data_IF_623198977160
#
_entry.id   IF_623198977160
#
_cell.length_a   1.000
_cell.length_b   1.000
_cell.length_c   1.000
_cell.angle_alpha   90.00
_cell.angle_beta   90.00
_cell.angle_gamma   90.00
#
_symmetry.space_group_name_H-M   'P 1'
#
loop_
_entity.id
_entity.type
_entity.pdbx_description
1 polymer ?
#
# COMPACT_ATOMS: atom_id res chain seq x y z
N UNK A 1 0.23 38.08 -6.30
CA UNK A 1 -0.61 37.03 -6.07
C UNK A 1 -0.69 35.91 -6.74
N UNK A 2 -0.55 34.42 -5.92
CA UNK A 2 -0.98 34.33 -4.92
C UNK A 2 0.03 33.42 -4.72
N UNK A 3 0.94 32.97 -3.53
CA UNK A 3 1.78 31.67 -3.04
C UNK A 3 0.89 30.81 -2.21
N UNK A 4 1.24 29.73 -2.89
CA UNK A 4 0.29 28.72 -2.47
C UNK A 4 1.76 28.20 -1.09
N UNK A 5 1.63 28.30 0.09
CA UNK A 5 2.30 27.48 1.14
C UNK A 5 1.82 26.30 1.15
N UNK A 6 2.89 25.69 0.59
CA UNK A 6 3.03 23.75 0.50
C UNK A 6 3.43 23.61 2.08
N UNK A 7 2.61 22.90 2.99
CA UNK A 7 3.24 22.30 4.28
C UNK A 7 4.74 21.59 4.06
N UNK A 8 5.70 21.94 4.54
CA UNK A 8 6.90 21.69 5.13
C UNK A 8 6.61 20.13 5.48
N UNK A 9 7.47 19.07 4.90
CA UNK A 9 7.25 17.68 5.26
C UNK A 9 7.54 17.46 6.19
N UNK A 10 7.77 18.08 7.36
CA UNK A 10 7.74 17.97 8.84
C UNK A 10 6.42 17.82 9.73
N UNK A 11 5.60 18.65 9.14
CA UNK A 11 3.87 18.83 9.41
C UNK A 11 3.34 17.26 8.76
N UNK A 12 3.53 16.59 7.92
CA UNK A 12 2.95 15.41 7.64
C UNK A 12 3.95 14.26 8.49
N UNK A 13 4.78 14.42 8.89
CA UNK A 13 4.83 13.47 10.06
C UNK A 13 3.86 13.43 11.05
N UNK A 14 3.00 12.28 11.36
CA UNK A 14 2.36 12.57 12.74
C UNK A 14 2.98 12.70 13.62
N UNK A 15 2.62 13.62 14.67
CA UNK A 15 3.54 13.39 16.08
C UNK A 15 3.53 12.51 17.07
N UNK A 16 4.79 11.46 16.29
CA UNK A 16 5.23 10.38 17.39
C UNK A 16 5.29 10.56 18.64
N UNK A 17 4.59 10.22 19.58
CA UNK A 17 4.78 10.47 21.05
C UNK A 17 6.08 9.92 21.51
N UNK A 18 7.14 10.34 21.93
CA UNK A 18 8.58 10.49 21.97
C UNK A 18 8.64 10.05 23.78
N UNK A 19 7.38 10.09 24.58
CA UNK A 19 7.52 10.24 25.54
C UNK A 19 7.80 8.28 26.35
N UNK A 20 7.91 8.29 27.00
CA UNK A 20 7.83 6.89 28.05
C UNK A 20 6.87 5.94 27.84
N UNK A 21 5.89 6.59 28.02
CA UNK A 21 4.27 6.15 27.79
C UNK A 21 3.80 6.14 26.60
N UNK A 22 4.47 6.64 25.59
CA UNK A 22 3.64 6.65 24.02
C UNK A 22 4.54 5.63 23.61
N UNK A 23 5.80 5.24 24.01
CA UNK A 23 6.22 4.07 23.39
C UNK A 23 6.39 2.80 23.86
N UNK A 24 5.60 2.79 25.87
CA UNK A 24 4.66 1.79 26.58
C UNK A 24 3.37 1.37 25.43
N UNK A 25 2.86 2.07 25.27
CA UNK A 25 1.27 2.14 24.62
C UNK A 25 1.80 1.19 23.31
N UNK A 26 2.90 1.82 22.26
CA UNK A 26 3.23 1.04 21.29
C UNK A 26 3.09 -0.29 21.05
N UNK A 27 4.60 -0.48 22.21
CA UNK A 27 4.93 -1.95 22.73
C UNK A 27 3.94 -2.51 23.03
N UNK A 28 2.70 -2.37 23.66
CA UNK A 28 1.69 -3.46 23.95
C UNK A 28 1.29 -3.54 22.66
N UNK A 29 0.61 -2.59 22.06
CA UNK A 29 0.06 -2.34 20.78
C UNK A 29 0.58 -3.67 19.56
N UNK A 30 1.71 -3.31 20.05
CA UNK A 30 2.31 -4.11 18.97
C UNK A 30 2.20 -5.61 19.59
N UNK A 31 3.02 -5.87 20.80
CA UNK A 31 2.60 -7.41 21.48
C UNK A 31 1.29 -7.79 21.71
N UNK A 32 0.31 -6.79 21.74
CA UNK A 32 -0.98 -7.54 21.58
C UNK A 32 -1.56 -7.92 20.49
N UNK A 33 -1.17 -7.38 18.84
CA UNK A 33 -1.25 -7.89 17.95
C UNK A 33 -0.19 -9.55 17.30
N UNK A 34 0.95 -9.27 17.68
CA UNK A 34 2.09 -10.66 18.01
C UNK A 34 1.14 -11.78 18.77
N UNK A 35 0.73 -11.47 19.89
CA UNK A 35 -0.04 -12.80 20.55
C UNK A 35 -1.13 -12.79 20.00
N UNK A 36 -2.32 -11.91 19.68
CA UNK A 36 -3.44 -12.34 18.91
C UNK A 36 -3.33 -12.84 17.53
N UNK A 37 -2.07 -12.39 16.65
CA UNK A 37 -2.02 -13.58 15.57
C UNK A 37 -1.77 -14.98 15.73
N UNK A 38 -0.56 -14.96 16.76
CA UNK A 38 0.37 -15.72 17.43
C UNK A 38 0.95 -16.60 16.59
N UNK A 39 0.50 -18.13 16.90
CA UNK A 39 0.79 -19.21 15.74
C UNK A 39 -0.91 -19.98 15.52
N UNK A 40 -1.82 -19.44 15.37
CA UNK A 40 -2.82 -20.00 15.41
C UNK A 40 -2.98 -19.59 13.55
N UNK A 41 -2.83 -20.41 13.37
CA UNK A 41 -2.96 -20.84 11.75
C UNK A 41 -4.65 -19.96 11.48
N UNK A 42 -5.25 -20.90 12.42
CA UNK A 42 -6.80 -20.02 11.85
C UNK A 42 -7.11 -18.30 12.15
N UNK A 43 -6.54 -17.80 12.72
CA UNK A 43 -6.67 -16.42 12.96
C UNK A 43 -5.28 -15.69 11.59
N UNK A 44 -4.36 -16.13 11.29
CA UNK A 44 -3.98 -15.82 10.34
C UNK A 44 -4.63 -16.11 8.73
N UNK A 45 -5.12 -17.28 8.98
CA UNK A 45 -6.48 -17.13 7.63
C UNK A 45 -7.51 -16.62 7.52
N UNK A 46 -7.67 -16.36 9.16
CA UNK A 46 -9.65 -15.28 9.06
C UNK A 46 -9.17 -14.28 8.48
N UNK A 47 -7.38 -13.51 9.29
CA UNK A 47 -7.15 -12.15 9.23
C UNK A 47 -7.13 -11.75 7.47
N UNK A 48 -6.02 -12.82 6.77
CA UNK A 48 -5.49 -12.54 5.57
C UNK A 48 -6.86 -12.96 4.45
N UNK A 49 -8.30 -13.55 4.73
CA UNK A 49 -9.18 -13.61 4.02
C UNK A 49 -9.71 -12.12 4.58
N UNK A 50 -9.95 -11.27 5.93
CA UNK A 50 -10.68 -10.09 5.58
C UNK A 50 -10.34 -8.94 5.00
N UNK A 51 -8.54 -9.06 4.71
CA UNK A 51 -7.55 -8.76 3.99
C UNK A 51 -8.03 -8.46 2.45
N UNK A 52 -7.94 -9.67 1.83
CA UNK A 52 -8.72 -10.33 0.76
C UNK A 52 -10.03 -9.43 0.09
N UNK A 53 -10.96 -9.84 1.23
CA UNK A 53 -12.27 -9.16 0.71
C UNK A 53 -11.82 -7.67 0.66
N UNK A 54 -11.29 -6.91 1.83
CA UNK A 54 -11.27 -5.21 1.63
C UNK A 54 -10.52 -4.97 0.58
N UNK A 55 -9.49 -5.65 0.36
CA UNK A 55 -8.98 -5.36 -1.41
C UNK A 55 -9.73 -5.83 -2.49
N UNK A 56 -10.39 -6.75 -2.33
CA UNK A 56 -11.32 -7.12 -3.52
C UNK A 56 -12.56 -6.10 -3.91
N UNK A 57 -12.77 -5.66 -2.37
CA UNK A 57 -14.22 -4.52 -2.65
C UNK A 57 -13.35 -3.32 -2.97
N UNK A 58 -12.64 -2.82 -2.59
CA UNK A 58 -11.76 -1.52 -2.91
C UNK A 58 -11.56 -1.28 -4.33
N UNK A 59 -10.14 -2.39 -4.78
CA UNK A 59 -10.16 -2.78 -6.07
C UNK A 59 -11.21 -2.45 -7.17
N UNK A 60 -12.42 -3.76 -6.72
CA UNK A 60 -13.72 -3.34 -7.36
C UNK A 60 -14.25 -1.92 -7.64
N UNK A 61 -14.32 -1.12 -6.79
CA UNK A 61 -14.65 0.06 -7.05
C UNK A 61 -13.85 1.16 -7.21
N UNK A 62 -12.55 0.86 -6.92
CA UNK A 62 -11.41 1.77 -8.05
C UNK A 62 -11.28 1.60 -9.58
N UNK A 63 -11.05 0.01 -9.93
CA UNK A 63 -11.79 -0.09 -11.40
C UNK A 63 -12.81 0.76 -12.37
N UNK A 64 -13.94 0.25 -11.31
CA UNK A 64 -14.99 1.17 -12.02
C UNK A 64 -15.18 2.30 -11.88
N UNK A 65 -14.87 2.61 -10.88
CA UNK A 65 -14.34 4.43 -10.62
C UNK A 65 -12.89 5.33 -12.02
N UNK A 66 -12.36 4.25 -12.28
CA UNK A 66 -10.90 4.90 -13.00
C UNK A 66 -11.39 4.09 -13.94
N UNK A 67 -12.16 3.62 -14.69
CA UNK A 67 -11.82 2.29 -16.03
C UNK A 67 -11.85 3.35 -17.25
N UNK A 68 -12.64 4.67 -17.05
CA UNK A 68 -12.65 5.87 -18.24
C UNK A 68 -11.90 7.13 -17.97
N UNK A 69 -10.58 7.02 -16.96
CA UNK A 69 -9.84 8.08 -16.68
C UNK A 69 -8.21 8.07 -17.28
N UNK A 70 -8.31 9.04 -18.20
CA UNK A 70 -7.14 9.05 -18.57
C UNK A 70 -6.25 10.34 -17.66
N UNK A 71 -6.66 10.48 -16.47
CA UNK A 71 -5.48 11.50 -15.62
C UNK A 71 -5.00 10.30 -14.99
N UNK A 72 -3.83 10.40 -14.98
CA UNK A 72 -2.89 9.67 -13.62
C UNK A 72 -3.15 9.98 -11.84
N UNK A 73 -3.89 11.38 -12.33
CA UNK A 73 -4.08 12.07 -10.55
C UNK A 73 -5.50 11.74 -10.27
N UNK A 74 -6.56 11.88 -11.05
CA UNK A 74 -7.53 11.03 -10.81
C UNK A 74 -7.44 9.79 -10.20
N UNK A 75 -6.56 9.01 -11.13
CA UNK A 75 -7.10 7.24 -11.00
C UNK A 75 -6.07 7.29 -9.27
N UNK A 76 -5.17 7.99 -8.45
CA UNK A 76 -4.53 7.85 -7.34
C UNK A 76 -4.84 8.58 -6.62
N UNK A 77 -5.76 9.83 -6.98
CA UNK A 77 -6.17 10.30 -5.88
C UNK A 77 -7.99 9.70 -5.65
N UNK A 78 -7.91 8.71 -5.86
CA UNK A 78 -9.34 8.10 -5.91
C UNK A 78 -9.39 7.68 -4.20
N UNK A 79 -10.62 7.58 -3.60
CA UNK A 79 -10.99 7.05 -2.41
C UNK A 79 -10.26 6.08 -2.53
N UNK A 80 -10.93 4.93 -2.68
CA UNK A 80 -10.80 3.82 -2.82
C UNK A 80 -9.15 3.25 -2.92
N UNK A 81 -9.16 3.86 -3.70
CA UNK A 81 -7.10 3.63 -3.34
C UNK A 81 -6.89 4.55 -2.54
N UNK A 82 -6.92 4.96 -1.85
CA UNK A 82 -6.17 5.58 -0.70
C UNK A 82 -6.52 4.64 0.47
N UNK A 83 -7.89 4.23 0.51
CA UNK A 83 -8.16 2.77 1.26
C UNK A 83 -7.45 1.78 1.14
N UNK A 84 -7.13 0.99 0.47
CA UNK A 84 -6.25 0.25 0.01
C UNK A 84 -4.72 0.17 0.46
N UNK A 85 -4.08 1.85 0.26
CA UNK A 85 -3.22 1.90 0.58
C UNK A 85 -3.19 2.22 2.65
N UNK A 86 -4.12 2.83 2.94
CA UNK A 86 -4.65 2.70 4.20
C UNK A 86 -4.72 1.23 4.90
N UNK A 87 -4.90 0.02 4.42
CA UNK A 87 -4.83 -1.01 4.87
C UNK A 87 -3.46 -1.63 5.27
N UNK A 88 -2.37 -0.87 4.92
CA UNK A 88 -0.95 -1.13 5.22
C UNK A 88 -0.25 -2.38 4.55
N UNK A 89 0.89 -2.51 5.02
CA UNK A 89 2.04 -3.17 4.02
C UNK A 89 1.39 -4.69 3.96
N UNK A 90 0.16 -5.41 4.87
CA UNK A 90 -0.07 -6.92 4.72
C UNK A 90 -0.79 -6.99 3.25
N UNK A 91 -1.21 -6.25 2.63
CA UNK A 91 -1.86 -5.65 1.44
C UNK A 91 -0.54 -6.08 0.09
N UNK A 92 0.49 -6.07 0.13
CA UNK A 92 1.47 -6.15 -0.73
C UNK A 92 1.32 -7.49 -1.22
N UNK A 93 1.16 -8.41 -1.04
CA UNK A 93 0.93 -9.74 -1.91
C UNK A 93 -0.13 -9.91 -3.01
N UNK A 94 -1.28 -9.30 -2.04
CA UNK A 94 -2.55 -9.35 -2.78
C UNK A 94 -2.34 -8.52 -3.84
N UNK A 95 -1.79 -7.15 -3.93
CA UNK A 95 -1.68 -5.85 -4.76
C UNK A 95 -0.63 -6.18 -5.91
N UNK A 96 0.31 -7.49 -5.32
CA UNK A 96 1.46 -7.82 -6.48
C UNK A 96 0.41 -9.39 -7.44
N UNK A 97 -0.43 -9.94 -7.03
CA UNK A 97 -1.01 -11.09 -7.46
C UNK A 97 -2.05 -10.22 -8.38
N UNK A 98 -2.63 -9.40 -8.20
CA UNK A 98 -3.39 -8.40 -9.03
C UNK A 98 -2.80 -7.85 -10.29
N UNK A 99 -1.49 -7.28 -10.33
CA UNK A 99 -0.60 -6.91 -10.79
C UNK A 99 0.03 -8.17 -11.60
N UNK A 100 -0.20 -9.28 -11.14
CA UNK A 100 0.27 -10.16 -12.51
C UNK A 100 -0.70 -10.16 -13.11
N UNK A 101 -1.86 -10.21 -13.03
CA UNK A 101 -3.30 -10.23 -13.77
C UNK A 101 -3.39 -9.10 -14.22
N UNK A 102 -3.03 -8.05 -14.34
CA UNK A 102 -3.62 -7.37 -14.88
C UNK A 102 -2.79 -6.00 -15.25
N UNK A 103 -3.07 -5.04 -16.11
CA UNK A 103 -2.21 -3.62 -16.18
C UNK A 103 -2.41 -2.48 -15.49
N UNK A 104 -2.76 -3.01 -14.00
CA UNK A 104 -3.40 -1.98 -13.33
C UNK A 104 -2.40 -1.34 -12.75
N UNK A 105 -2.17 0.57 -12.54
CA UNK A 105 -1.47 1.03 -12.09
C UNK A 105 -1.29 1.32 -10.79
N UNK A 106 -0.54 -0.12 -10.09
CA UNK A 106 -0.52 -0.07 -8.59
C UNK A 106 0.77 0.46 -7.92
N UNK A 107 1.53 0.54 -9.15
CA UNK A 107 3.06 1.31 -8.61
C UNK A 107 3.18 2.07 -7.86
N UNK A 108 2.61 3.09 -7.69
CA UNK A 108 2.24 4.00 -6.75
C UNK A 108 1.89 3.93 -5.10
N UNK A 109 0.54 3.00 -5.23
CA UNK A 109 0.62 2.34 -4.00
C UNK A 109 1.83 1.53 -3.48
N UNK A 110 2.57 0.75 -4.21
CA UNK A 110 3.67 -0.28 -3.74
C UNK A 110 4.37 0.80 -3.22
N UNK A 111 5.19 1.59 -4.07
CA UNK A 111 6.06 3.01 -3.50
C UNK A 111 5.69 3.28 -2.12
N UNK A 112 4.40 3.55 -2.22
CA UNK A 112 4.00 4.13 -0.76
C UNK A 112 4.02 3.24 0.87
N UNK A 113 3.03 1.63 0.20
CA UNK A 113 3.72 0.69 1.06
C UNK A 113 4.97 -0.08 1.57
N UNK A 114 5.77 0.02 0.37
CA UNK A 114 7.19 -0.51 0.75
C UNK A 114 8.47 0.05 1.19
N UNK A 115 8.10 1.62 0.47
CA UNK A 115 9.38 2.56 1.06
C UNK A 115 10.30 2.58 -0.39
N UNK A 116 9.96 1.72 -0.71
CA UNK A 116 10.99 1.60 -2.39
C UNK A 116 10.68 1.83 -3.36
N UNK A 117 11.27 1.87 -4.65
CA UNK A 117 11.03 2.34 -5.80
C UNK A 117 12.48 1.55 -7.03
N UNK A 118 12.04 -0.05 -7.08
CA UNK A 118 12.99 -0.93 -8.21
C UNK A 118 12.51 -0.51 -9.23
N UNK A 119 12.04 0.43 -9.73
CA UNK A 119 12.07 0.44 -11.30
C UNK A 119 13.35 1.54 -12.00
N UNK A 120 13.77 0.94 -12.58
CA UNK A 120 14.83 1.41 -13.42
C UNK A 120 14.41 2.77 -13.70
N UNK A 121 15.47 3.64 -14.26
CA UNK A 121 15.15 4.74 -15.37
C UNK A 121 15.22 4.52 -16.77
N UNK A 122 15.78 3.60 -17.25
CA UNK A 122 15.44 3.23 -18.78
C UNK A 122 13.90 2.60 -19.13
N UNK A 123 13.29 1.84 -17.79
CA UNK A 123 12.02 1.28 -17.91
C UNK A 123 10.61 2.28 -17.62
N UNK A 124 11.00 3.32 -16.90
CA UNK A 124 9.86 4.50 -16.96
C UNK A 124 8.58 4.59 -17.71
N UNK A 125 8.13 5.07 -17.62
CA UNK A 125 6.78 4.81 -18.58
C UNK A 125 6.72 3.56 -19.54
N UNK A 126 7.42 2.73 -19.76
CA UNK A 126 6.73 1.49 -19.95
C UNK A 126 6.27 0.74 -18.77
N UNK A 127 5.20 0.74 -19.09
CA UNK A 127 4.59 -0.28 -18.30
C UNK A 127 4.54 -1.63 -18.06
N UNK A 128 4.54 -2.49 -19.02
CA UNK A 128 4.89 -3.66 -18.68
C UNK A 128 6.78 -4.42 -18.25
N UNK A 129 7.56 -3.53 -18.73
CA UNK A 129 8.99 -3.03 -17.47
C UNK A 129 8.64 -2.41 -16.50
N UNK A 130 7.91 -1.81 -16.34
CA UNK A 130 7.80 -1.21 -14.59
C UNK A 130 6.92 -2.37 -13.79
N UNK A 131 6.38 -2.92 -14.39
CA UNK A 131 5.45 -4.32 -13.75
C UNK A 131 6.56 -5.18 -13.35
N UNK A 132 7.79 -5.99 -14.41
CA UNK A 132 8.71 -6.89 -14.69
C UNK A 132 9.54 -6.65 -13.05
N UNK A 133 9.51 -5.41 -13.03
CA UNK A 133 10.40 -4.91 -12.00
C UNK A 133 10.19 -4.77 -10.91
N UNK A 134 8.54 -4.99 -10.86
CA UNK A 134 7.96 -5.06 -9.44
C UNK A 134 7.84 -6.61 -8.97
N UNK A 135 7.55 -7.58 -10.09
CA UNK A 135 7.26 -8.49 -9.99
C UNK A 135 8.66 -9.15 -9.47
N UNK A 136 9.99 -9.00 -10.27
CA UNK A 136 10.91 -9.49 -9.59
C UNK A 136 11.40 -8.99 -8.29
N UNK A 137 11.11 -7.67 -7.82
CA UNK A 137 11.36 -6.70 -6.19
C UNK A 137 10.40 -8.00 -5.31
N UNK A 138 9.22 -8.70 -5.82
CA UNK A 138 7.96 -9.01 -4.63
C UNK A 138 8.93 -10.71 -4.66
N UNK A 139 9.40 -11.22 -5.76
CA UNK A 139 9.79 -12.54 -5.67
C UNK A 139 11.16 -12.85 -4.80
N UNK A 140 12.23 -11.44 -4.82
CA UNK A 140 12.99 -11.40 -3.49
C UNK A 140 12.57 -11.37 -2.16
N UNK A 141 11.28 -10.33 -2.18
CA UNK A 141 10.94 -9.83 -0.28
C UNK A 141 9.95 -10.53 -0.24
N UNK A 142 9.10 -11.19 -0.51
CA UNK A 142 7.93 -11.31 -0.13
C UNK A 142 8.06 -13.44 0.28
N UNK A 143 9.06 -14.08 -0.45
CA UNK A 143 9.09 -15.35 -0.31
C UNK A 143 9.79 -15.29 1.47
#
# INVERSE_FOLDING_TARGET
MTYFFYPTTQERQRPMGVSVEAQFVRQNIQTAHDLFMGQSIFIQEMYKKQLSEKFDLYSGIWKTETMFSSNSSEITNNSAYRCIIGLGKDIIPFIIEDLKQSENHWFNALELLTGENPIKSEHRGIINLMKSDWLNWAEKNIE
#
